data_IF_356187752546
#
_entry.id   IF_356187752546
#
_cell.length_a   1.000
_cell.length_b   1.000
_cell.length_c   1.000
_cell.angle_alpha   90.00
_cell.angle_beta   90.00
_cell.angle_gamma   90.00
#
_symmetry.space_group_name_H-M   'P 1'
#
loop_
_entity.id
_entity.type
_entity.pdbx_description
1 polymer ?
#
# COMPACT_ATOMS: atom_id res chain seq x y z
N UNK A 1 32.90 -9.73 3.97
CA UNK A 1 33.31 -10.47 2.50
C UNK A 1 32.47 -10.18 1.56
N UNK A 2 32.97 -9.21 0.89
CA UNK A 2 31.83 -8.94 -0.53
C UNK A 2 31.99 -9.88 -1.58
N UNK A 3 31.21 -11.28 -1.46
CA UNK A 3 30.56 -11.91 -2.65
C UNK A 3 29.76 -11.57 -3.16
N UNK A 4 29.99 -11.36 -4.65
CA UNK A 4 28.94 -11.11 -5.82
C UNK A 4 28.24 -11.96 -6.17
N UNK A 5 26.74 -12.06 -5.93
CA UNK A 5 25.84 -13.35 -6.50
C UNK A 5 25.20 -13.00 -7.11
N UNK A 6 25.00 -13.86 -8.37
CA UNK A 6 23.34 -13.62 -9.09
C UNK A 6 22.35 -14.17 -8.36
N UNK A 7 21.59 -13.43 -9.02
CA UNK A 7 20.15 -14.35 -8.35
C UNK A 7 19.46 -14.46 -10.10
N UNK A 8 19.17 -16.40 -10.01
CA UNK A 8 18.46 -16.53 -10.84
C UNK A 8 16.91 -17.11 -10.58
N UNK A 9 16.29 -16.45 -11.16
CA UNK A 9 14.94 -16.62 -10.97
C UNK A 9 14.05 -17.29 -12.18
N UNK A 10 13.80 -18.76 -11.53
CA UNK A 10 13.14 -19.76 -12.72
C UNK A 10 11.70 -19.82 -12.17
N UNK A 11 10.81 -20.39 -12.80
CA UNK A 11 9.06 -20.15 -12.43
C UNK A 11 8.92 -21.46 -11.55
N UNK A 12 9.33 -21.96 -10.74
CA UNK A 12 9.51 -22.50 -9.34
C UNK A 12 10.31 -22.04 -8.56
N UNK A 13 11.59 -21.71 -8.61
CA UNK A 13 12.77 -21.42 -7.46
C UNK A 13 13.82 -20.02 -7.94
N UNK A 14 14.04 -19.91 -7.19
CA UNK A 14 15.11 -18.84 -7.02
C UNK A 14 16.71 -19.27 -6.54
N UNK A 15 17.56 -18.78 -7.10
CA UNK A 15 18.68 -19.73 -6.70
C UNK A 15 20.01 -18.34 -6.56
N UNK A 16 21.04 -18.48 -5.47
CA UNK A 16 21.60 -17.67 -5.95
C UNK A 16 23.47 -18.34 -5.83
N UNK A 17 23.75 -18.10 -6.69
CA UNK A 17 24.59 -18.32 -7.65
C UNK A 17 26.27 -17.13 -7.37
N UNK A 18 27.29 -17.86 -6.82
CA UNK A 18 28.34 -16.48 -6.16
C UNK A 18 28.85 -16.72 -7.80
N UNK A 19 29.45 -15.33 -8.06
CA UNK A 19 30.01 -15.02 -9.47
C UNK A 19 31.21 -15.69 -9.59
N UNK A 20 31.84 -16.23 -8.62
CA UNK A 20 32.98 -16.93 -8.65
C UNK A 20 33.00 -18.67 -8.37
N UNK A 21 31.73 -19.41 -8.07
CA UNK A 21 31.66 -20.18 -7.79
C UNK A 21 31.21 -21.15 -8.81
N UNK A 22 30.76 -22.35 -9.42
CA UNK A 22 29.85 -22.89 -9.57
C UNK A 22 28.54 -23.57 -8.60
N UNK A 23 28.71 -23.32 -7.41
CA UNK A 23 28.70 -24.22 -6.33
C UNK A 23 27.03 -23.40 -5.89
N UNK A 24 25.47 -23.59 -5.96
CA UNK A 24 24.98 -22.98 -5.04
C UNK A 24 25.16 -22.79 -3.61
N UNK A 25 24.81 -21.29 -3.57
CA UNK A 25 24.42 -21.14 -1.94
C UNK A 25 23.58 -21.57 -1.46
N UNK A 26 24.10 -22.21 -0.51
CA UNK A 26 23.10 -22.86 0.87
C UNK A 26 22.25 -21.58 1.39
N UNK A 27 21.43 -21.86 1.54
CA UNK A 27 20.48 -20.88 2.52
C UNK A 27 21.18 -19.61 3.40
N UNK A 28 21.34 -18.45 3.09
CA UNK A 28 21.34 -17.52 3.49
C UNK A 28 21.48 -17.97 5.42
N UNK A 29 22.92 -18.12 6.05
CA UNK A 29 23.12 -17.92 7.68
C UNK A 29 22.15 -16.80 8.20
N UNK A 30 21.90 -17.33 9.24
CA UNK A 30 21.16 -16.50 10.31
C UNK A 30 21.71 -15.55 10.52
N UNK A 31 23.65 -15.42 10.71
CA UNK A 31 24.88 -14.54 11.06
C UNK A 31 24.67 -13.95 9.96
N UNK A 32 24.31 -14.00 8.61
CA UNK A 32 24.58 -13.38 7.52
C UNK A 32 23.45 -11.79 7.62
N UNK A 33 22.25 -12.58 8.10
CA UNK A 33 21.34 -11.88 8.16
C UNK A 33 20.99 -11.00 9.05
N UNK A 34 21.68 -11.39 10.10
CA UNK A 34 21.37 -10.11 11.10
C UNK A 34 22.98 -9.31 11.05
N UNK A 35 24.06 -9.37 10.16
CA UNK A 35 25.34 -8.22 9.68
C UNK A 35 24.40 -7.77 8.68
N UNK A 36 23.46 -7.82 7.59
CA UNK A 36 22.88 -7.08 7.03
C UNK A 36 22.06 -5.86 8.02
N UNK A 37 21.09 -6.78 8.95
CA UNK A 37 20.23 -5.81 9.58
C UNK A 37 21.22 -4.81 10.35
N UNK A 38 21.93 -4.90 10.86
CA UNK A 38 22.96 -3.77 11.46
C UNK A 38 23.74 -3.24 10.56
N UNK A 39 24.21 -2.99 8.84
CA UNK A 39 24.32 -2.83 8.41
C UNK A 39 23.24 -1.53 7.91
N UNK A 40 21.76 -2.11 8.01
CA UNK A 40 21.01 -0.81 8.00
C UNK A 40 20.82 0.07 9.16
N UNK A 41 20.91 -0.68 10.22
CA UNK A 41 20.91 0.18 11.25
C UNK A 41 21.58 -0.49 12.52
N UNK A 42 22.36 0.80 12.94
CA UNK A 42 23.53 0.25 14.18
C UNK A 42 22.63 0.63 14.81
N UNK A 43 21.80 0.93 15.32
CA UNK A 43 20.76 0.19 16.68
C UNK A 43 20.87 -0.80 17.36
N UNK A 44 20.49 -1.41 18.53
CA UNK A 44 20.72 -2.40 19.16
C UNK A 44 18.99 -2.62 18.93
N UNK A 45 19.12 -4.05 18.56
CA UNK A 45 17.80 -5.17 18.15
C UNK A 45 17.09 -5.31 19.32
N UNK A 46 15.90 -4.74 19.65
CA UNK A 46 15.08 -5.02 20.35
C UNK A 46 14.13 -6.78 20.44
N UNK A 47 13.87 -6.80 19.53
CA UNK A 47 13.37 -7.98 18.80
C UNK A 47 13.65 -8.36 17.52
N UNK A 48 13.44 -9.99 17.03
CA UNK A 48 13.75 -10.75 16.12
C UNK A 48 12.48 -11.74 15.92
N UNK A 49 11.52 -11.57 14.86
CA UNK A 49 10.44 -12.43 14.34
C UNK A 49 10.84 -13.16 13.19
N UNK A 50 10.38 -14.27 13.68
CA UNK A 50 10.40 -14.88 12.17
C UNK A 50 8.95 -14.94 11.71
N UNK A 51 8.32 -14.47 9.84
CA UNK A 51 7.54 -14.35 10.22
C UNK A 51 6.56 -15.41 8.61
N UNK A 52 6.44 -16.16 8.96
CA UNK A 52 5.67 -17.47 7.62
C UNK A 52 4.11 -16.81 7.29
N UNK A 53 4.21 -15.65 7.22
CA UNK A 53 2.32 -14.70 6.65
C UNK A 53 3.30 -13.75 6.46
N UNK A 54 2.60 -13.04 5.21
CA UNK A 54 2.59 -11.14 5.01
C UNK A 54 2.02 -10.44 5.99
N UNK A 55 2.13 -9.66 6.36
CA UNK A 55 2.16 -8.74 7.54
C UNK A 55 1.05 -7.33 6.81
N UNK A 56 0.77 -6.16 7.48
CA UNK A 56 0.20 -5.15 7.17
C UNK A 56 1.27 -4.51 6.70
N UNK A 57 2.82 -4.52 6.60
CA UNK A 57 3.85 -3.86 5.92
C UNK A 57 4.20 -4.89 4.85
N UNK A 58 4.11 -5.71 4.65
CA UNK A 58 4.48 -6.62 3.85
C UNK A 58 3.35 -7.61 2.77
N UNK A 59 2.14 -6.41 2.10
CA UNK A 59 0.64 -6.97 2.05
C UNK A 59 0.66 -7.59 0.62
N UNK A 60 1.93 -7.37 -0.38
CA UNK A 60 1.85 -7.89 -1.63
C UNK A 60 2.09 -9.09 -1.63
N UNK A 61 1.08 -9.65 -2.75
CA UNK A 61 1.41 -11.13 -3.30
C UNK A 61 2.57 -11.64 -3.67
N UNK A 62 3.37 -10.85 -3.95
CA UNK A 62 4.16 -11.22 -5.26
C UNK A 62 5.62 -11.31 -3.82
N UNK A 63 5.75 -11.11 -2.81
CA UNK A 63 6.22 -11.41 -1.40
C UNK A 63 5.88 -12.72 -0.23
N UNK A 64 4.87 -13.73 -0.86
CA UNK A 64 4.74 -14.67 -0.86
C UNK A 64 6.14 -15.73 -1.03
N UNK A 65 6.74 -15.83 -2.40
CA UNK A 65 7.80 -16.33 -2.69
C UNK A 65 9.13 -15.82 -1.40
N UNK A 66 9.13 -15.18 -0.80
CA UNK A 66 10.01 -14.36 -0.20
C UNK A 66 9.69 -15.58 1.66
N UNK A 67 9.03 -15.55 1.64
CA UNK A 67 8.81 -16.19 3.14
C UNK A 67 9.53 -17.70 3.35
N UNK A 68 10.08 -17.78 4.35
CA UNK A 68 9.89 -17.04 5.75
C UNK A 68 10.34 -15.28 5.50
N UNK A 69 9.82 -14.39 6.49
CA UNK A 69 10.87 -13.31 6.35
C UNK A 69 11.39 -13.26 7.72
N UNK A 70 12.57 -12.85 8.14
CA UNK A 70 13.04 -12.13 9.19
C UNK A 70 12.72 -10.51 9.47
N UNK A 71 12.19 -10.49 10.78
CA UNK A 71 11.52 -9.46 11.18
C UNK A 71 12.63 -8.65 12.08
N UNK A 72 13.18 -7.84 12.04
CA UNK A 72 13.84 -7.01 12.72
C UNK A 72 13.19 -5.59 13.67
N UNK A 73 13.26 -5.09 14.95
CA UNK A 73 12.87 -4.55 15.62
C UNK A 73 13.97 -3.90 16.14
N UNK A 74 14.10 -2.48 16.30
CA UNK A 74 15.38 -1.46 16.39
C UNK A 74 15.14 -0.71 18.00
N UNK A 75 15.45 -0.46 18.97
CA UNK A 75 15.63 0.34 19.77
C UNK A 75 15.47 1.79 19.55
N UNK A 76 15.98 2.34 18.57
CA UNK A 76 15.97 3.76 18.66
C UNK A 76 14.54 4.45 18.22
N UNK A 77 14.91 5.74 18.39
CA UNK A 77 13.49 6.33 18.88
C UNK A 77 12.64 6.80 17.59
N UNK A 78 12.95 6.01 16.81
CA UNK A 78 11.91 6.26 14.91
C UNK A 78 11.12 4.52 15.47
N UNK A 79 11.63 3.67 15.97
CA UNK A 79 11.38 2.38 16.14
C UNK A 79 11.06 1.82 14.82
N UNK A 80 12.42 1.81 14.24
CA UNK A 80 12.24 0.99 12.93
C UNK A 80 12.28 -0.38 12.90
N UNK A 81 11.35 -1.05 11.90
CA UNK A 81 11.48 -2.22 11.44
C UNK A 81 11.99 -2.69 10.12
N UNK A 82 12.46 -3.75 10.35
CA UNK A 82 13.38 -4.50 8.50
C UNK A 82 12.93 -5.20 8.49
N UNK A 83 12.41 -5.88 7.47
CA UNK A 83 12.02 -7.15 6.88
C UNK A 83 13.33 -7.69 6.08
N UNK A 84 13.90 -9.15 6.24
CA UNK A 84 14.55 -9.39 5.45
C UNK A 84 14.24 -11.02 4.96
N UNK A 85 14.12 -11.35 3.39
CA UNK A 85 14.27 -12.59 3.06
C UNK A 85 15.12 -13.71 3.95
N UNK A 86 14.54 -14.75 4.38
CA UNK A 86 15.37 -16.05 5.01
C UNK A 86 16.31 -16.35 3.56
N UNK A 87 15.53 -16.50 2.35
CA UNK A 87 16.09 -17.12 1.46
C UNK A 87 16.78 -16.39 0.80
N UNK A 88 17.04 -15.17 0.52
CA UNK A 88 17.66 -14.40 -0.22
C UNK A 88 18.70 -13.28 0.59
N UNK A 89 18.30 -13.08 1.44
CA UNK A 89 18.75 -11.98 1.92
C UNK A 89 18.39 -10.49 1.72
N UNK A 90 17.72 -10.08 0.93
CA UNK A 90 17.35 -9.22 0.70
C UNK A 90 16.18 -8.48 1.21
N UNK A 91 16.71 -7.00 1.18
CA UNK A 91 15.72 -6.32 2.11
C UNK A 91 14.39 -5.90 1.57
N UNK A 92 13.28 -6.43 2.06
CA UNK A 92 12.05 -6.19 1.36
C UNK A 92 10.99 -5.38 1.85
N UNK A 93 11.36 -4.57 3.44
CA UNK A 93 10.54 -3.07 3.66
C UNK A 93 11.22 -2.82 4.89
N UNK A 94 11.49 -1.49 4.78
CA UNK A 94 12.06 -0.64 6.07
C UNK A 94 11.11 0.06 6.48
N UNK A 95 10.63 0.85 7.80
CA UNK A 95 9.54 1.45 7.80
C UNK A 95 10.24 2.06 8.97
N UNK A 96 9.81 3.50 9.50
CA UNK A 96 9.92 3.72 11.00
C UNK A 96 8.34 3.92 11.27
N UNK A 97 8.28 4.31 12.56
CA UNK A 97 6.80 4.03 13.91
C UNK A 97 5.16 5.44 12.98
N UNK A 98 6.89 6.28 12.75
CA UNK A 98 5.47 7.74 11.65
C UNK A 98 5.05 7.24 10.49
N UNK A 99 5.94 6.58 9.84
CA UNK A 99 5.66 6.07 8.27
C UNK A 99 4.02 4.99 8.55
N UNK A 100 4.01 4.26 9.54
CA UNK A 100 2.89 3.36 9.73
C UNK A 100 2.03 3.83 10.47
N UNK A 101 2.07 5.04 11.09
CA UNK A 101 0.73 5.97 11.72
C UNK A 101 0.47 6.48 10.20
N UNK A 102 1.28 7.10 9.83
CA UNK A 102 0.55 8.41 8.58
C UNK A 102 -0.04 7.07 7.70
N UNK A 103 0.42 6.02 7.41
CA UNK A 103 -0.07 5.38 6.41
C UNK A 103 -1.53 4.47 6.34
N UNK A 104 -1.47 4.08 7.88
CA UNK A 104 -2.71 3.68 8.66
C UNK A 104 -3.89 5.02 8.57
N UNK A 105 -3.69 6.18 8.28
CA UNK A 105 -4.41 7.37 7.96
C UNK A 105 -4.83 8.03 6.11
N UNK A 106 -3.95 7.13 5.60
CA UNK A 106 -3.32 7.82 4.02
C UNK A 106 -3.49 6.70 3.46
N UNK A 107 -2.33 5.88 3.22
CA UNK A 107 -2.04 4.77 1.82
C UNK A 107 -3.31 3.59 2.12
N UNK A 108 -3.12 3.14 3.33
CA UNK A 108 -3.82 1.94 4.18
C UNK A 108 -5.39 2.27 3.24
N UNK A 109 -6.31 2.95 3.60
CA UNK A 109 -7.54 3.39 3.34
C UNK A 109 -7.74 3.58 2.02
N UNK A 110 -6.53 4.33 1.48
CA UNK A 110 -7.13 5.22 0.15
C UNK A 110 -6.78 3.98 -1.08
N UNK A 111 -5.73 3.05 -0.79
CA UNK A 111 -5.22 1.98 -1.68
C UNK A 111 -6.43 0.78 -1.29
N UNK A 112 -6.78 0.64 -0.15
CA UNK A 112 -7.51 -0.55 0.30
C UNK A 112 -6.18 -1.50 0.36
N UNK A 113 -5.25 -1.41 0.95
CA UNK A 113 -3.69 -2.29 0.90
C UNK A 113 -3.93 -3.06 2.35
N UNK A 114 -5.19 -3.30 3.04
CA UNK A 114 -5.54 -3.87 4.23
C UNK A 114 -5.11 -5.48 3.46
N UNK A 115 -4.21 -6.13 4.45
CA UNK A 115 -3.54 -7.34 4.13
C UNK A 115 -4.39 -8.69 4.02
N UNK A 116 -5.37 -8.89 4.60
CA UNK A 116 -6.41 -9.77 4.17
C UNK A 116 -7.26 -9.95 2.45
N UNK A 117 -7.08 -8.57 2.02
CA UNK A 117 -7.88 -8.24 0.59
C UNK A 117 -5.86 -8.04 -0.16
N UNK A 118 -5.31 -7.69 -0.18
CA UNK A 118 -4.23 -7.01 -0.75
C UNK A 118 -3.31 -8.28 -0.95
N UNK A 119 -2.99 -9.37 0.04
CA UNK A 119 -2.54 -10.58 -0.70
C UNK A 119 -2.77 -11.62 -1.33
N UNK A 120 -4.18 -11.09 -1.31
CA UNK A 120 -4.91 -11.86 -2.91
C UNK A 120 -4.91 -10.69 -4.35
N UNK A 121 -3.81 -10.93 -5.01
CA UNK A 121 -4.47 -9.80 -6.32
C UNK A 121 -5.81 -10.07 -7.13
N UNK A 122 -6.31 -10.97 -7.09
CA UNK A 122 -7.44 -11.20 -8.19
C UNK A 122 -8.67 -10.97 -6.92
N UNK A 123 -8.29 -11.14 -6.18
CA UNK A 123 -9.50 -10.27 -4.94
C UNK A 123 -9.53 -9.05 -4.92
N UNK A 124 -8.25 -8.39 -4.50
CA UNK A 124 -7.87 -7.20 -4.66
C UNK A 124 -8.38 -6.43 -5.75
N UNK A 125 -7.69 -6.46 -6.75
CA UNK A 125 -8.43 -6.18 -7.92
C UNK A 125 -9.77 -6.06 -8.40
N UNK A 126 -10.95 -7.09 -8.05
CA UNK A 126 -12.20 -7.00 -8.05
C UNK A 126 -12.72 -6.17 -7.12
N UNK A 127 -12.32 -6.26 -6.09
CA UNK A 127 -12.97 -5.20 -4.96
C UNK A 127 -12.82 -3.88 -5.30
N UNK A 128 -11.85 -3.57 -5.46
CA UNK A 128 -11.13 -2.17 -6.04
C UNK A 128 -12.45 -1.59 -7.48
N UNK A 129 -12.28 -2.70 -8.41
CA UNK A 129 -13.31 -2.50 -10.18
C UNK A 129 -14.57 -2.38 -9.60
N UNK A 130 -14.62 -3.05 -8.07
CA UNK A 130 -16.32 -2.70 -7.62
C UNK A 130 -16.82 -1.86 -7.00
N UNK A 131 -15.54 -1.26 -6.50
CA UNK A 131 -15.70 -0.30 -5.69
C UNK A 131 -15.91 1.29 -6.43
N UNK A 132 -14.88 1.19 -7.57
CA UNK A 132 -15.09 2.08 -8.43
C UNK A 132 -16.60 2.16 -9.71
N UNK A 133 -16.89 1.13 -9.59
CA UNK A 133 -18.04 1.30 -10.28
C UNK A 133 -19.49 1.96 -9.87
N UNK A 134 -19.32 1.25 -8.43
CA UNK A 134 -20.23 2.16 -6.72
C UNK A 134 -19.49 3.70 -7.35
N UNK A 135 -19.15 4.05 -7.16
CA UNK A 135 -18.39 5.11 -7.02
C UNK A 135 -18.41 6.51 -8.07
N UNK A 136 -18.53 5.66 -9.42
CA UNK A 136 -19.47 6.43 -10.55
C UNK A 136 -20.53 6.96 -10.60
N UNK A 137 -21.43 5.52 -10.15
CA UNK A 137 -22.92 5.42 -10.24
C UNK A 137 -23.22 6.38 -9.52
N UNK A 138 -22.89 6.42 -7.94
CA UNK A 138 -22.98 7.83 -7.12
C UNK A 138 -22.63 8.85 -7.50
N UNK A 139 -21.72 9.18 -8.43
CA UNK A 139 -21.35 10.60 -8.77
C UNK A 139 -22.21 10.68 -9.68
N UNK A 140 -22.15 10.44 -10.62
CA UNK A 140 -23.35 10.36 -11.69
C UNK A 140 -24.84 10.63 -11.27
N UNK A 141 -25.23 9.73 -10.32
CA UNK A 141 -26.29 10.17 -9.56
C UNK A 141 -26.55 11.69 -8.59
N UNK A 142 -25.22 12.00 -8.13
CA UNK A 142 -24.38 13.51 -7.14
C UNK A 142 -24.90 14.45 -8.11
N UNK A 143 -24.25 14.34 -9.53
CA UNK A 143 -23.99 15.58 -10.62
C UNK A 143 -25.42 15.74 -11.19
N UNK A 144 -26.29 14.49 -11.08
CA UNK A 144 -27.61 15.05 -12.40
C UNK A 144 -28.41 15.44 -11.14
N UNK A 145 -28.30 15.39 -9.77
CA UNK A 145 -29.42 15.71 -8.49
C UNK A 145 -28.97 17.38 -8.52
N UNK A 146 -28.09 17.66 -8.34
CA UNK A 146 -26.84 18.42 -8.14
C UNK A 146 -27.56 19.10 -9.48
N UNK A 147 -27.24 19.12 -10.53
CA UNK A 147 -27.43 19.90 -11.39
C UNK A 147 -29.23 20.24 -11.68
N UNK A 148 -29.67 19.03 -11.49
CA UNK A 148 -31.73 19.03 -11.49
C UNK A 148 -31.57 20.71 -10.41
N UNK A 149 -31.79 20.05 -9.53
CA UNK A 149 -31.92 21.38 -8.37
C UNK A 149 -31.62 22.94 -8.60
N UNK A 150 -30.54 22.47 -9.30
CA UNK A 150 -29.85 24.33 -9.63
C UNK A 150 -30.52 24.70 -10.68
N UNK A 151 -30.87 23.69 -11.67
CA UNK A 151 -31.75 23.89 -13.19
C UNK A 151 -33.07 24.89 -12.33
N UNK A 152 -33.95 23.99 -11.48
CA UNK A 152 -35.02 24.17 -10.96
C UNK A 152 -35.09 25.75 -10.33
N UNK A 153 -34.08 25.92 -9.44
CA UNK A 153 -33.88 27.03 -8.99
C UNK A 153 -33.40 28.23 -9.67
N UNK A 154 -32.97 27.87 -10.90
CA UNK A 154 -32.98 29.36 -11.52
C UNK A 154 -34.26 29.00 -12.57
N UNK A 155 -34.43 28.47 -13.04
CA UNK A 155 -36.42 29.12 -13.36
C UNK A 155 -37.01 29.35 -12.61
N UNK A 156 -37.03 29.11 -11.15
CA UNK A 156 -37.95 29.85 -10.61
C UNK A 156 -37.12 31.17 -9.45
N UNK A 157 -36.18 31.62 -9.81
CA UNK A 157 -35.45 32.76 -9.73
C UNK A 157 -34.91 33.43 -10.24
N UNK A 158 -34.87 33.19 -11.37
CA UNK A 158 -33.61 34.19 -12.42
C UNK A 158 -32.07 34.09 -11.92
N UNK A 159 -31.94 33.16 -10.74
CA UNK A 159 -30.57 33.77 -10.24
C UNK A 159 -29.43 32.89 -10.07
N UNK A 160 -28.42 32.18 -10.46
CA UNK A 160 -27.08 31.47 -10.62
C UNK A 160 -26.76 31.09 -9.03
N UNK A 161 -27.77 31.43 -7.83
CA UNK A 161 -27.64 30.74 -6.47
C UNK A 161 -27.67 29.57 -6.42
N UNK A 162 -26.97 28.39 -5.64
CA UNK A 162 -27.24 27.34 -4.81
C UNK A 162 -28.70 27.30 -4.23
N UNK A 163 -29.69 26.48 -4.56
CA UNK A 163 -30.96 26.55 -3.95
C UNK A 163 -30.65 26.15 -2.17
N UNK A 164 -29.97 25.88 -1.92
CA UNK A 164 -29.87 25.12 -0.68
C UNK A 164 -29.07 26.62 0.09
N UNK A 165 -30.16 26.76 1.40
CA UNK A 165 -29.74 28.23 2.12
C UNK A 165 -28.85 27.62 3.43
N UNK A 166 -28.98 26.00 3.69
CA UNK A 166 -28.27 25.75 4.98
C UNK A 166 -26.48 26.09 4.67
N UNK A 167 -25.68 26.03 5.61
CA UNK A 167 -23.80 26.34 4.77
C UNK A 167 -24.01 25.22 4.34
N UNK A 168 -24.01 23.81 5.45
CA UNK A 168 -23.54 22.59 4.84
C UNK A 168 -23.94 21.81 4.01
N UNK A 169 -25.50 22.42 3.45
CA UNK A 169 -25.62 21.93 2.27
C UNK A 169 -25.56 22.37 0.90
N UNK A 170 -25.41 23.49 0.97
CA UNK A 170 -24.74 24.78 0.68
C UNK A 170 -23.59 24.37 -0.41
N UNK A 171 -22.27 23.87 0.52
CA UNK A 171 -21.01 23.58 0.81
C UNK A 171 -21.14 22.27 -0.20
N UNK A 172 -21.80 21.53 0.23
CA UNK A 172 -21.84 19.90 -0.31
C UNK A 172 -22.08 20.33 -1.50
N UNK A 173 -23.51 20.68 -1.89
CA UNK A 173 -24.07 20.94 -3.27
C UNK A 173 -22.65 21.89 -4.10
N UNK A 174 -22.26 22.73 -4.02
CA UNK A 174 -21.13 23.08 -5.20
C UNK A 174 -19.85 22.11 -5.10
N UNK A 175 -19.36 21.91 -3.93
CA UNK A 175 -17.93 20.82 -3.92
C UNK A 175 -18.67 20.08 -4.39
N UNK A 176 -19.98 19.44 -4.28
CA UNK A 176 -19.98 18.15 -5.05
C UNK A 176 -19.82 18.64 -6.52
N UNK A 177 -20.83 19.49 -6.97
CA UNK A 177 -20.75 19.75 -8.51
C UNK A 177 -19.00 19.87 -9.54
N UNK A 178 -18.66 20.71 -8.45
CA UNK A 178 -16.91 20.63 -8.89
C UNK A 178 -16.05 19.45 -8.93
N UNK A 179 -16.24 19.23 -8.04
CA UNK A 179 -15.09 17.61 -7.49
C UNK A 179 -15.46 16.52 -7.87
N UNK A 180 -17.48 16.42 -8.14
CA UNK A 180 -17.86 15.22 -8.81
C UNK A 180 -17.61 15.32 -9.99
N UNK A 181 -17.03 16.49 -10.66
CA UNK A 181 -16.52 16.57 -12.52
C UNK A 181 -15.27 15.95 -12.59
N UNK A 182 -14.20 16.31 -11.53
CA UNK A 182 -13.08 15.63 -11.42
C UNK A 182 -12.72 14.32 -10.98
N UNK A 183 -13.44 13.95 -10.11
CA UNK A 183 -13.80 12.45 -9.55
C UNK A 183 -14.35 11.44 -10.41
N UNK A 184 -15.53 11.94 -11.29
CA UNK A 184 -15.57 11.00 -12.58
C UNK A 184 -14.53 10.78 -13.56
N UNK A 185 -13.74 11.84 -13.85
CA UNK A 185 -12.64 11.25 -14.47
C UNK A 185 -11.27 11.19 -14.27
N UNK A 186 -11.41 10.82 -12.91
CA UNK A 186 -10.30 10.29 -11.99
C UNK A 186 -10.55 8.58 -11.71
N UNK A 187 -11.58 8.31 -11.58
CA UNK A 187 -12.17 7.47 -11.99
C UNK A 187 -11.99 6.51 -13.29
N UNK A 188 -12.71 7.23 -14.48
CA UNK A 188 -13.21 6.34 -15.48
C UNK A 188 -11.51 6.13 -15.77
#
# INVERSE_FOLDING_TARGET
LNQTAFLIQTNKQVYLLPADSTEQLQEISHERIYQIAQKWNSSSINRIDTLHKLDQWTPFEELKKELPFIKFYFSDNEKHELYISSRTGEVLQYTTQKERFWSWMGAIPHWVYFTSLRQDQALWTKSIIFLSVLGIIMTLAGLYVGIHAYVQSRKNKCSFKSPYKKRWYWLHHITGLIFGLFVLTWIF
#
